data_IF_371408579150
#
_entry.id   IF_371408579150
#
_cell.length_a   1.000
_cell.length_b   1.000
_cell.length_c   1.000
_cell.angle_alpha   90.00
_cell.angle_beta   90.00
_cell.angle_gamma   90.00
#
_symmetry.space_group_name_H-M   'P 1'
#
loop_
_entity.id
_entity.type
_entity.pdbx_description
1 polymer ?
#
# COMPACT_ATOMS: atom_id res chain seq x y z
N UNK A 1 83.67 -13.37 6.99
CA UNK A 1 82.92 -12.26 8.26
C UNK A 1 82.20 -11.46 7.57
N UNK A 2 80.66 -11.30 8.21
CA UNK A 2 79.86 -9.99 7.42
C UNK A 2 78.78 -9.94 6.87
N UNK A 3 78.69 -10.63 5.93
CA UNK A 3 77.32 -10.26 4.61
C UNK A 3 75.80 -10.09 5.61
N UNK A 4 75.96 -10.13 6.85
CA UNK A 4 74.75 -9.96 7.58
C UNK A 4 74.33 -8.60 8.04
N UNK A 5 75.27 -7.46 7.77
CA UNK A 5 75.01 -6.01 7.69
C UNK A 5 73.58 -5.75 6.60
N UNK A 6 73.91 -5.71 5.44
CA UNK A 6 73.31 -5.78 4.10
C UNK A 6 72.04 -6.62 4.31
N UNK A 7 71.62 -7.54 4.59
CA UNK A 7 70.73 -8.16 4.69
C UNK A 7 69.42 -7.90 5.81
N UNK A 8 70.26 -7.13 6.68
CA UNK A 8 69.20 -6.70 8.01
C UNK A 8 68.56 -5.68 7.37
N UNK A 9 69.42 -4.24 6.26
CA UNK A 9 68.70 -3.52 5.99
C UNK A 9 67.50 -3.14 5.19
N UNK A 10 67.59 -4.39 4.02
CA UNK A 10 67.30 -4.59 3.04
C UNK A 10 65.86 -5.50 3.64
N UNK A 11 65.81 -6.10 4.58
CA UNK A 11 64.72 -6.50 5.65
C UNK A 11 64.03 -5.88 5.83
N UNK A 12 64.60 -4.84 6.75
CA UNK A 12 64.31 -3.60 7.51
C UNK A 12 63.01 -2.43 6.70
N UNK A 13 63.63 -2.39 5.40
CA UNK A 13 63.30 -1.39 4.29
C UNK A 13 61.86 -1.77 3.75
N UNK A 14 61.87 -3.25 3.70
CA UNK A 14 61.01 -4.15 3.11
C UNK A 14 59.73 -4.47 4.27
N UNK A 15 60.20 -4.25 5.57
CA UNK A 15 59.14 -4.15 6.52
C UNK A 15 58.52 -2.72 6.60
N UNK A 16 58.91 -1.71 6.47
CA UNK A 16 58.86 -0.47 6.48
C UNK A 16 57.88 -0.51 5.62
N UNK A 17 58.47 -0.45 4.28
CA UNK A 17 57.09 -0.26 3.16
C UNK A 17 55.93 -1.37 3.42
N UNK A 18 55.85 -2.30 4.34
CA UNK A 18 54.53 -3.18 4.40
C UNK A 18 54.15 -2.58 5.20
N UNK A 19 54.35 -2.00 6.31
CA UNK A 19 53.63 -0.79 7.66
C UNK A 19 53.07 -0.17 6.85
N UNK A 20 54.20 0.76 5.72
CA UNK A 20 53.03 2.01 5.44
C UNK A 20 51.75 1.39 4.73
N UNK A 21 51.78 0.65 3.63
CA UNK A 21 50.59 -0.02 3.30
C UNK A 21 49.58 -0.17 4.29
N UNK A 22 49.80 -0.97 5.30
CA UNK A 22 48.64 -1.27 6.44
C UNK A 22 48.32 -0.17 7.35
N UNK A 23 49.30 0.49 7.24
CA UNK A 23 48.84 2.27 7.30
C UNK A 23 47.91 3.07 6.85
N UNK A 24 47.74 2.88 5.55
CA UNK A 24 46.63 3.53 4.43
C UNK A 24 45.44 2.55 4.31
N UNK A 25 45.47 1.34 4.56
CA UNK A 25 43.80 0.74 4.60
C UNK A 25 42.99 1.46 5.45
N UNK A 26 43.07 1.93 6.55
CA UNK A 26 42.02 2.67 7.36
C UNK A 26 41.39 4.02 6.05
N UNK A 27 42.35 4.71 5.85
CA UNK A 27 42.11 5.83 4.83
C UNK A 27 41.29 5.11 3.87
N UNK A 28 41.37 4.20 3.08
CA UNK A 28 40.75 4.00 2.25
C UNK A 28 39.56 3.45 2.65
N UNK A 29 38.92 2.75 3.53
CA UNK A 29 38.13 2.37 4.75
C UNK A 29 37.07 3.87 5.19
N UNK A 30 37.68 4.98 5.46
CA UNK A 30 37.13 6.09 5.40
C UNK A 30 36.40 6.59 3.95
N UNK A 31 37.19 6.30 3.32
CA UNK A 31 36.81 7.08 1.57
C UNK A 31 35.73 6.48 1.31
N UNK A 32 35.50 5.30 1.91
CA UNK A 32 34.47 4.40 1.10
C UNK A 32 32.94 4.22 2.25
N UNK A 33 32.90 5.51 2.58
CA UNK A 33 31.73 5.34 3.97
C UNK A 33 30.66 5.15 2.89
N UNK A 34 29.29 4.12 3.02
CA UNK A 34 28.30 4.49 2.47
C UNK A 34 27.74 5.64 2.83
N UNK A 35 27.46 6.09 1.28
CA UNK A 35 26.40 7.85 1.86
C UNK A 35 25.22 7.14 2.77
N UNK A 36 24.41 7.89 3.57
CA UNK A 36 23.47 7.13 4.61
C UNK A 36 22.27 7.55 3.18
N UNK A 37 22.32 6.32 2.86
CA UNK A 37 20.51 6.26 2.17
C UNK A 37 20.03 6.70 3.29
N UNK A 38 19.13 8.10 3.50
CA UNK A 38 17.86 8.72 4.06
C UNK A 38 16.76 7.60 3.78
N UNK A 39 16.33 6.59 4.39
CA UNK A 39 15.18 5.83 3.88
C UNK A 39 14.10 7.08 4.39
N UNK A 40 13.89 7.69 3.45
CA UNK A 40 12.28 8.45 2.66
C UNK A 40 11.82 7.77 2.09
N UNK A 41 11.56 6.30 2.61
CA UNK A 41 10.63 5.64 2.00
C UNK A 41 9.09 6.26 1.57
N UNK A 42 8.84 7.23 1.40
CA UNK A 42 7.84 8.33 1.32
C UNK A 42 8.36 8.94 -0.36
N UNK A 43 8.09 8.13 -1.53
CA UNK A 43 7.73 8.75 -2.76
C UNK A 43 6.79 10.05 -2.79
N UNK A 44 7.07 11.11 -3.60
CA UNK A 44 6.66 11.71 -3.59
C UNK A 44 4.90 11.52 -4.23
N UNK A 45 3.67 12.14 -2.78
CA UNK A 45 2.54 11.50 -2.98
C UNK A 45 2.06 12.37 -4.47
N UNK A 46 2.13 11.16 -5.70
CA UNK A 46 1.45 11.58 -6.49
C UNK A 46 -0.23 11.59 -6.61
N UNK A 47 -1.12 12.29 -7.86
CA UNK A 47 -2.35 12.57 -7.83
C UNK A 47 -2.78 10.98 -8.11
N UNK A 48 -2.01 10.27 -8.86
CA UNK A 48 -1.94 9.01 -8.96
C UNK A 48 -2.37 7.75 -7.84
N UNK A 49 -1.32 8.20 -7.28
CA UNK A 49 -1.26 6.89 -5.80
C UNK A 49 -2.39 7.67 -5.01
N UNK A 50 -3.13 8.92 -4.84
CA UNK A 50 -4.33 9.40 -4.31
C UNK A 50 -5.51 7.99 -4.72
N UNK A 51 -5.56 8.58 -6.10
CA UNK A 51 -6.89 7.97 -6.81
C UNK A 51 -6.68 6.68 -6.53
N UNK A 52 -5.70 5.96 -7.15
CA UNK A 52 -5.77 4.79 -6.25
C UNK A 52 -5.88 4.18 -5.20
N UNK A 53 -5.21 4.88 -3.93
CA UNK A 53 -5.98 4.57 -2.74
C UNK A 53 -7.43 4.49 -2.42
N UNK A 54 -7.70 5.67 -2.26
CA UNK A 54 -9.12 6.11 -3.00
C UNK A 54 -10.31 5.19 -3.83
N UNK A 55 -9.55 5.15 -5.28
CA UNK A 55 -10.26 3.57 -5.51
C UNK A 55 -10.43 2.53 -4.78
N UNK A 56 -9.13 1.38 -3.94
CA UNK A 56 -8.75 0.73 -3.60
C UNK A 56 -10.21 0.60 -2.58
N UNK A 57 -9.97 1.71 -1.88
CA UNK A 57 -11.39 1.72 -0.38
C UNK A 57 -12.80 1.64 -0.89
N UNK A 58 -12.85 2.48 -2.20
CA UNK A 58 -14.40 2.38 -3.00
C UNK A 58 -14.74 1.23 -2.79
N UNK A 59 -13.81 0.34 -2.96
CA UNK A 59 -14.17 -0.88 -3.83
C UNK A 59 -14.28 -2.15 -3.42
N UNK A 60 -13.49 -2.09 -1.84
CA UNK A 60 -13.74 -2.51 -0.97
C UNK A 60 -14.61 -2.32 0.30
N UNK A 61 -15.31 -1.13 0.11
CA UNK A 61 -16.90 -0.36 0.69
C UNK A 61 -17.75 -1.19 -0.29
N UNK A 62 -17.52 -1.30 -1.57
CA UNK A 62 -18.81 -1.37 -2.32
C UNK A 62 -19.16 -2.77 -2.47
N UNK A 63 -18.05 -3.31 -2.58
CA UNK A 63 -18.24 -4.68 -2.23
C UNK A 63 -18.97 -5.47 -0.55
N UNK A 64 -17.96 -5.10 0.09
CA UNK A 64 -18.61 -5.34 1.76
C UNK A 64 -20.21 -5.08 1.65
N UNK A 65 -20.24 -3.76 1.46
CA UNK A 65 -21.98 -2.92 1.51
C UNK A 65 -22.96 -3.73 0.39
N UNK A 66 -22.43 -4.61 -0.74
CA UNK A 66 -23.36 -5.31 -1.82
C UNK A 66 -23.21 -6.72 -0.97
N UNK A 67 -22.42 -7.05 -0.09
CA UNK A 67 -22.69 -8.48 0.75
C UNK A 67 -23.60 -7.98 2.08
N UNK A 68 -23.53 -7.36 2.69
CA UNK A 68 -24.30 -7.08 3.82
C UNK A 68 -26.22 -6.46 3.19
N UNK A 69 -26.15 -5.70 1.62
CA UNK A 69 -27.13 -5.73 1.35
C UNK A 69 -27.81 -6.89 1.00
N UNK A 70 -27.15 -7.93 0.43
CA UNK A 70 -27.80 -9.62 0.06
C UNK A 70 -28.71 -9.77 1.52
N UNK A 71 -27.43 -10.04 1.96
CA UNK A 71 -27.78 -10.53 3.38
C UNK A 71 -29.16 -10.40 4.22
N UNK A 72 -29.38 -8.97 4.31
CA UNK A 72 -30.45 -8.00 5.03
C UNK A 72 -31.38 -8.23 3.91
N UNK A 73 -31.77 -8.73 2.52
CA UNK A 73 -32.84 -8.91 1.75
C UNK A 73 -32.80 -10.55 1.99
N UNK A 74 -32.37 -11.41 1.82
CA UNK A 74 -32.50 -12.81 2.42
C UNK A 74 -32.89 -12.88 3.52
N UNK A 75 -32.96 -12.25 4.81
CA UNK A 75 -33.07 -12.18 6.08
C UNK A 75 -34.26 -11.43 6.20
N UNK A 76 -34.67 -10.72 5.54
CA UNK A 76 -36.38 -9.95 5.33
C UNK A 76 -37.20 -11.40 4.48
N UNK A 77 -36.49 -11.44 3.31
CA UNK A 77 -37.33 -13.00 2.64
C UNK A 77 -37.89 -14.21 3.95
N UNK A 78 -36.54 -14.74 4.03
CA UNK A 78 -37.01 -15.25 5.32
C UNK A 78 -37.91 -15.43 6.57
N UNK A 79 -37.35 -14.02 7.17
CA UNK A 79 -38.71 -13.76 8.32
C UNK A 79 -40.08 -13.41 7.55
N UNK A 80 -40.08 -12.97 6.40
CA UNK A 80 -41.06 -13.02 5.47
C UNK A 80 -42.20 -13.87 5.16
N UNK A 81 -41.18 -14.99 4.93
CA UNK A 81 -41.96 -16.88 4.51
C UNK A 81 -42.76 -17.35 6.16
N UNK A 82 -41.37 -17.07 7.31
CA UNK A 82 -41.98 -17.42 8.63
C UNK A 82 -43.13 -16.33 9.19
N UNK A 83 -43.51 -15.09 8.46
CA UNK A 83 -44.44 -14.05 9.35
C UNK A 83 -46.12 -15.01 9.45
N UNK A 84 -46.33 -16.04 8.91
CA UNK A 84 -47.40 -16.73 8.87
C UNK A 84 -48.79 -15.81 9.02
N UNK A 85 -48.82 -14.53 7.87
CA UNK A 85 -49.80 -13.43 8.20
C UNK A 85 -49.74 -13.02 9.61
N UNK A 86 -49.05 -12.66 10.37
CA UNK A 86 -49.13 -11.76 11.48
C UNK A 86 -48.57 -10.45 10.58
N UNK A 87 -49.52 -9.51 11.02
CA UNK A 87 -49.45 -7.94 10.18
C UNK A 87 -47.64 -7.46 10.65
N UNK A 88 -47.92 -7.45 11.89
CA UNK A 88 -46.40 -6.69 12.56
C UNK A 88 -45.07 -7.62 11.94
N UNK A 89 -45.37 -8.55 11.99
CA UNK A 89 -44.40 -9.52 11.60
C UNK A 89 -43.78 -9.24 9.69
N UNK A 90 -45.18 -9.14 9.40
CA UNK A 90 -44.77 -9.34 7.84
C UNK A 90 -44.14 -7.71 7.36
N UNK A 91 -44.90 -6.77 8.35
CA UNK A 91 -44.89 -5.47 7.81
C UNK A 91 -42.74 -5.60 8.50
N UNK A 92 -42.31 -5.56 9.81
CA UNK A 92 -41.19 -5.93 9.63
C UNK A 92 -40.49 -6.91 8.61
N UNK A 93 -40.19 -7.54 7.98
CA UNK A 93 -39.77 -8.28 7.39
C UNK A 93 -39.94 -7.74 5.94
N UNK A 94 -40.80 -6.73 5.49
CA UNK A 94 -40.94 -5.91 3.79
C UNK A 94 -39.93 -4.89 4.56
N UNK A 95 -40.16 -4.37 5.90
CA UNK A 95 -39.02 -3.09 6.08
C UNK A 95 -37.54 -3.71 5.66
N UNK A 96 -36.82 -5.08 6.63
CA UNK A 96 -36.09 -5.45 6.24
C UNK A 96 -35.41 -5.45 4.56
N UNK A 97 -36.60 -5.84 4.10
CA UNK A 97 -36.24 -5.78 2.50
C UNK A 97 -35.69 -4.52 1.74
N UNK A 98 -36.48 -3.76 1.91
CA UNK A 98 -36.59 -2.39 1.60
C UNK A 98 -35.84 -2.12 2.43
N UNK A 99 -35.30 -1.82 3.21
CA UNK A 99 -33.79 -1.24 3.94
C UNK A 99 -32.84 -1.94 3.05
N UNK A 100 -32.75 -2.99 2.97
CA UNK A 100 -31.81 -4.06 2.40
C UNK A 100 -31.56 -3.13 0.50
N UNK A 101 -32.49 -3.07 -0.14
CA UNK A 101 -32.93 -2.72 -1.38
C UNK A 101 -31.98 -1.14 -1.56
N UNK A 102 -32.77 -0.70 -0.45
CA UNK A 102 -32.26 1.12 -0.66
C UNK A 102 -30.23 1.07 -0.25
N UNK A 103 -29.94 0.71 0.65
CA UNK A 103 -28.28 0.21 0.65
C UNK A 103 -27.97 -0.37 -0.62
N UNK A 104 -28.57 -1.15 -1.17
CA UNK A 104 -27.81 -1.84 -2.19
C UNK A 104 -28.03 -0.67 -3.61
N UNK A 105 -29.08 0.20 -3.76
CA UNK A 105 -29.03 1.58 -4.10
C UNK A 105 -28.05 2.16 -4.27
N UNK A 106 -27.43 2.71 -2.88
CA UNK A 106 -26.94 3.80 -1.87
C UNK A 106 -25.49 2.88 -2.40
N UNK A 107 -24.65 1.47 -2.50
CA UNK A 107 -23.86 1.11 -2.96
C UNK A 107 -23.09 1.06 -4.59
N UNK A 108 -24.43 1.12 -5.26
CA UNK A 108 -24.70 1.30 -6.70
C UNK A 108 -24.58 2.61 -7.04
N UNK A 109 -25.18 3.81 -6.82
CA UNK A 109 -24.89 5.25 -6.85
C UNK A 109 -23.31 5.78 -6.36
N UNK A 110 -22.74 5.22 -5.29
CA UNK A 110 -21.41 4.94 -5.31
C UNK A 110 -20.48 5.05 -6.53
N UNK A 111 -20.74 3.72 -7.03
CA UNK A 111 -19.70 3.47 -8.09
C UNK A 111 -19.99 4.23 -9.18
N UNK A 112 -21.16 4.91 -9.66
CA UNK A 112 -21.41 5.85 -10.77
C UNK A 112 -21.01 7.36 -10.90
N UNK A 113 -20.83 7.50 -9.18
CA UNK A 113 -19.94 8.93 -8.40
C UNK A 113 -18.50 9.03 -8.64
N UNK A 114 -18.05 7.96 -8.71
CA UNK A 114 -16.53 7.78 -8.63
C UNK A 114 -16.18 7.90 -10.02
N UNK A 115 -16.94 6.89 -11.41
CA UNK A 115 -16.58 6.98 -12.31
C UNK A 115 -16.95 8.25 -13.22
N UNK A 116 -17.79 9.15 -12.35
CA UNK A 116 -18.32 10.60 -13.35
C UNK A 116 -17.22 11.35 -12.76
N UNK A 117 -16.24 11.20 -11.63
CA UNK A 117 -15.86 12.29 -10.97
C UNK A 117 -14.28 11.76 -11.13
N UNK A 118 -14.02 10.61 -11.65
CA UNK A 118 -12.66 9.91 -12.49
C UNK A 118 -12.87 10.73 -13.43
N UNK A 119 -13.62 10.67 -14.40
CA UNK A 119 -13.77 11.37 -16.06
C UNK A 119 -13.71 12.34 -16.19
N UNK A 120 -14.09 13.43 -14.56
CA UNK A 120 -14.32 15.13 -14.62
C UNK A 120 -12.27 15.17 -14.52
N UNK A 121 -11.96 14.51 -13.24
CA UNK A 121 -10.58 14.39 -13.55
C UNK A 121 -9.48 14.23 -14.85
N UNK A 122 -9.70 13.33 -15.32
CA UNK A 122 -8.79 13.10 -16.14
C UNK A 122 -9.61 13.59 -17.59
N UNK A 123 -10.13 14.76 -17.49
CA UNK A 123 -10.42 15.60 -18.63
C UNK A 123 -11.35 14.83 -19.72
N UNK A 124 -11.45 13.78 -19.99
CA UNK A 124 -11.75 12.66 -20.35
C UNK A 124 -13.49 13.52 -21.14
N UNK A 125 -13.99 13.90 -20.53
CA UNK A 125 -15.72 14.72 -20.87
C UNK A 125 -14.76 15.75 -21.45
N UNK A 126 -14.17 16.90 -21.32
CA UNK A 126 -14.05 17.71 -22.39
C UNK A 126 -12.79 17.76 -23.46
N UNK A 127 -12.29 16.45 -23.39
CA UNK A 127 -12.05 16.11 -24.79
C UNK A 127 -12.89 15.35 -26.12
N UNK A 128 -13.06 16.63 -26.47
CA UNK A 128 -13.54 16.08 -27.71
C UNK A 128 -12.98 17.06 -28.57
#
# INVERSE_FOLDING_TARGET
MNGGGFMNKIQKIGYISMTALVLLVPVLALAALPNPDVPLQGGAVTLAEIQDRITQIARFLILVGVVLAVIFIIWGGIAYMFAGGAEEKTTAAKDRIKNGIIGAAVVLAVGVILQTVAGLIARSFFNV
#
